data_IF_760026287153
#
_entry.id   IF_760026287153
#
_cell.length_a   1.000
_cell.length_b   1.000
_cell.length_c   1.000
_cell.angle_alpha   90.00
_cell.angle_beta   90.00
_cell.angle_gamma   90.00
#
_symmetry.space_group_name_H-M   'P 1'
#
loop_
_entity.id
_entity.type
_entity.pdbx_description
1 polymer ?
#
# COMPACT_ATOMS: atom_id res chain seq x y z
N UNK A 1 -6.56 -8.16 7.84
CA UNK A 1 -6.87 -7.55 6.51
C UNK A 1 -6.29 -8.46 4.99
N UNK A 2 -7.68 -7.27 4.30
CA UNK A 2 -7.36 -8.13 2.50
C UNK A 2 -6.15 -8.04 1.80
N UNK A 3 -5.41 -8.00 2.30
CA UNK A 3 -4.62 -7.17 1.40
C UNK A 3 -3.08 -7.94 2.03
N UNK A 4 -3.08 -8.89 2.55
CA UNK A 4 -2.19 -9.58 3.83
C UNK A 4 -1.61 -10.91 2.44
N UNK A 5 -0.62 -11.04 2.01
CA UNK A 5 0.29 -11.61 1.23
C UNK A 5 0.13 -12.05 0.04
N UNK A 6 -0.36 -10.46 -0.43
CA UNK A 6 -0.73 -10.00 -2.10
C UNK A 6 1.30 -9.83 -2.21
N UNK A 7 1.32 -10.41 -3.25
CA UNK A 7 2.81 -10.60 -4.09
C UNK A 7 2.48 -10.61 -5.47
N UNK A 8 2.78 -9.02 -5.96
CA UNK A 8 2.81 -8.65 -7.55
C UNK A 8 3.44 -7.72 -7.67
N UNK A 9 4.49 -7.32 -8.84
CA UNK A 9 4.84 -6.09 -9.29
C UNK A 9 4.77 -5.12 -9.24
N UNK A 10 2.69 -5.24 -10.16
CA UNK A 10 1.99 -3.71 -10.05
C UNK A 10 1.05 -3.42 -8.47
N UNK A 11 1.46 -4.55 -7.12
CA UNK A 11 0.45 -4.15 -6.44
C UNK A 11 1.40 -3.53 -5.11
N UNK A 12 1.75 -2.59 -3.91
CA UNK A 12 2.34 -1.88 -3.36
C UNK A 12 2.36 -3.28 -2.18
N UNK A 13 3.06 -3.20 -2.02
CA UNK A 13 3.32 -4.91 -1.07
C UNK A 13 3.50 -4.32 0.32
N UNK A 14 2.19 -5.12 1.28
CA UNK A 14 2.78 -4.76 3.06
C UNK A 14 3.25 -6.35 3.39
N UNK A 15 4.63 -5.28 4.14
CA UNK A 15 5.11 -5.90 4.48
C UNK A 15 4.65 -6.38 6.29
N UNK A 16 4.26 -5.76 6.84
CA UNK A 16 3.69 -6.36 8.33
C UNK A 16 2.35 -4.88 8.57
N UNK A 17 1.91 -5.54 9.76
CA UNK A 17 0.69 -5.01 10.37
C UNK A 17 0.96 -5.07 11.94
N UNK A 18 0.69 -3.78 12.55
CA UNK A 18 0.67 -4.20 14.33
C UNK A 18 -0.32 -3.19 14.47
N UNK A 19 -0.74 -3.38 15.85
CA UNK A 19 -1.76 -2.06 16.41
C UNK A 19 -1.48 -1.87 17.69
N UNK A 20 -1.59 -0.63 18.28
CA UNK A 20 -1.89 0.12 20.17
C UNK A 20 -3.25 0.24 19.97
N UNK A 21 -2.96 0.72 21.34
CA UNK A 21 -4.05 1.60 21.83
C UNK A 21 -4.99 2.44 20.86
N UNK A 22 -4.53 3.40 20.59
CA UNK A 22 -4.39 4.42 19.72
C UNK A 22 -4.28 4.67 17.97
N UNK A 23 -3.72 3.40 17.12
CA UNK A 23 -3.32 3.37 15.94
C UNK A 23 -3.02 1.80 15.79
N UNK A 24 -3.80 2.09 14.33
CA UNK A 24 -3.31 0.84 13.34
C UNK A 24 -2.16 1.39 12.74
N UNK A 25 -1.48 0.65 12.39
CA UNK A 25 -0.01 0.59 11.79
C UNK A 25 0.33 -0.13 10.07
N UNK A 26 0.31 0.07 9.72
CA UNK A 26 0.50 -0.28 8.17
C UNK A 26 1.73 -0.23 7.71
N UNK A 27 3.06 -1.54 7.81
CA UNK A 27 3.80 -1.16 7.18
C UNK A 27 4.38 -2.04 5.57
N UNK A 28 4.70 -0.77 4.75
CA UNK A 28 4.36 -0.47 3.22
C UNK A 28 5.68 -0.88 2.74
N UNK A 29 6.12 -1.02 1.80
CA UNK A 29 6.87 -0.86 0.56
C UNK A 29 7.23 0.71 0.53
N UNK A 30 8.31 1.52 0.30
CA UNK A 30 8.70 2.45 0.36
C UNK A 30 8.78 3.12 -1.55
N UNK A 31 7.15 3.99 -1.69
CA UNK A 31 7.37 4.57 -2.99
C UNK A 31 8.33 5.50 -2.96
N UNK A 32 9.17 5.94 -4.05
CA UNK A 32 10.77 6.96 -3.73
C UNK A 32 10.09 7.72 -4.63
N UNK A 33 9.04 7.80 -5.35
CA UNK A 33 8.63 9.13 -6.34
C UNK A 33 7.13 9.56 -5.89
N UNK A 34 6.63 8.93 -5.10
CA UNK A 34 5.56 9.37 -4.80
C UNK A 34 4.24 8.88 -5.74
N UNK A 35 2.80 9.78 -5.51
CA UNK A 35 2.02 9.79 -6.10
C UNK A 35 2.10 9.81 -7.83
N UNK A 36 1.70 8.79 -8.57
CA UNK A 36 1.27 9.36 -10.04
C UNK A 36 0.95 10.66 -10.78
N UNK A 37 -0.43 10.94 -10.15
CA UNK A 37 -0.90 12.14 -9.73
C UNK A 37 -0.02 13.10 -10.05
N UNK A 38 0.70 13.06 -8.97
CA UNK A 38 1.48 14.47 -8.71
C UNK A 38 2.73 14.26 -9.71
N UNK A 39 3.29 13.42 -10.23
CA UNK A 39 4.10 14.12 -11.00
C UNK A 39 3.70 14.23 -12.65
N UNK A 40 2.78 13.85 -12.85
CA UNK A 40 1.84 14.08 -14.24
C UNK A 40 1.63 15.69 -14.03
N UNK A 41 1.18 16.24 -12.68
CA UNK A 41 1.06 17.76 -12.61
C UNK A 41 2.41 18.60 -12.84
N UNK A 42 3.37 17.71 -12.74
CA UNK A 42 4.80 18.53 -12.46
C UNK A 42 5.23 18.17 -13.78
N UNK A 43 4.93 17.43 -14.55
CA UNK A 43 5.54 16.60 -15.87
C UNK A 43 5.98 18.15 -16.75
N UNK A 44 4.87 19.34 -16.41
CA UNK A 44 5.21 20.03 -17.63
C UNK A 44 4.27 20.21 -18.41
N UNK A 45 3.70 19.05 -19.34
CA UNK A 45 3.41 18.24 -20.79
C UNK A 45 2.25 17.26 -20.24
N UNK A 46 1.84 16.99 -21.52
CA UNK A 46 0.74 15.49 -21.42
C UNK A 46 1.84 14.28 -21.40
N UNK A 47 1.19 13.37 -21.01
CA UNK A 47 1.82 11.82 -21.99
C UNK A 47 1.42 11.69 -22.70
N UNK A 48 3.01 10.97 -23.50
CA UNK A 48 2.43 10.48 -24.88
C UNK A 48 1.10 9.17 -24.87
N UNK A 49 0.60 8.74 -25.65
CA UNK A 49 -0.20 7.70 -25.66
C UNK A 49 0.55 6.42 -25.65
N UNK A 50 1.60 6.22 -26.07
CA UNK A 50 3.19 4.87 -25.75
C UNK A 50 3.43 5.23 -24.29
N UNK A 51 3.71 6.25 -23.57
CA UNK A 51 3.87 6.38 -22.24
C UNK A 51 2.70 6.04 -21.06
N UNK A 52 1.38 6.52 -21.56
CA UNK A 52 0.24 6.19 -20.65
C UNK A 52 -0.01 4.41 -21.00
N UNK A 53 -0.03 4.27 -22.22
CA UNK A 53 -0.31 2.16 -22.43
C UNK A 53 0.65 1.69 -21.41
N UNK A 54 1.74 2.13 -21.18
CA UNK A 54 2.84 1.74 -20.48
C UNK A 54 2.52 1.59 -18.82
N UNK A 55 2.14 2.47 -18.57
CA UNK A 55 1.08 2.97 -17.13
C UNK A 55 -0.13 1.80 -16.97
N UNK A 56 -1.00 1.65 -17.77
CA UNK A 56 -2.13 1.39 -18.17
C UNK A 56 -2.24 -0.43 -17.81
N UNK A 57 -0.69 -1.11 -18.86
CA UNK A 57 -0.50 -1.95 -19.03
C UNK A 57 -0.28 -2.69 -17.51
N UNK A 58 0.21 -1.91 -16.77
CA UNK A 58 0.69 -2.38 -15.16
C UNK A 58 -0.50 -2.30 -14.48
N UNK A 59 -1.09 -0.76 -14.46
CA UNK A 59 -2.02 -1.26 -13.79
C UNK A 59 -3.52 -2.34 -14.42
N UNK A 60 -3.78 -2.34 -15.33
CA UNK A 60 -4.53 -4.23 -15.58
C UNK A 60 -3.98 -5.53 -14.91
N UNK A 61 -2.45 -5.32 -15.32
CA UNK A 61 -1.66 -6.27 -14.60
C UNK A 61 -2.30 -6.55 -13.22
N UNK A 62 -1.86 -5.78 -12.14
CA UNK A 62 -2.33 -5.38 -10.94
C UNK A 62 -3.84 -5.87 -10.74
N UNK A 63 -4.69 -5.27 -11.26
CA UNK A 63 -5.80 -5.61 -11.40
C UNK A 63 -6.67 -7.04 -11.70
N UNK A 64 -6.02 -7.70 -12.72
CA UNK A 64 -5.97 -8.93 -12.79
C UNK A 64 -5.58 -10.01 -11.52
N UNK A 65 -4.36 -9.29 -11.02
CA UNK A 65 -3.97 -10.40 -9.93
C UNK A 65 -4.77 -10.11 -8.40
N UNK A 66 -5.58 -9.34 -8.28
CA UNK A 66 -6.56 -8.94 -7.43
C UNK A 66 -7.56 -9.57 -7.72
N UNK A 67 -8.14 -9.34 -8.94
CA UNK A 67 -9.35 -9.76 -9.19
C UNK A 67 -9.52 -11.47 -8.98
N UNK A 68 -8.46 -12.38 -9.52
CA UNK A 68 -7.97 -13.74 -9.61
C UNK A 68 -7.92 -13.70 -7.70
N UNK A 69 -7.76 -13.46 -6.65
CA UNK A 69 -7.98 -13.62 -5.58
C UNK A 69 -9.12 -12.56 -5.20
N UNK A 70 -9.72 -12.57 -5.96
CA UNK A 70 -11.46 -12.41 -5.48
C UNK A 70 -11.57 -10.88 -4.87
N UNK A 71 -10.68 -9.71 -4.86
CA UNK A 71 -10.57 -8.71 -4.10
C UNK A 71 -10.49 -7.15 -5.43
N UNK A 72 -11.83 -6.58 -4.91
CA UNK A 72 -12.14 -5.27 -5.55
C UNK A 72 -11.46 -4.21 -4.56
N UNK A 73 -10.64 -3.25 -5.40
CA UNK A 73 -9.96 -2.02 -5.13
C UNK A 73 -11.07 -1.46 -4.33
N UNK A 74 -12.20 -0.98 -5.30
CA UNK A 74 -13.22 0.00 -5.16
C UNK A 74 -12.44 1.48 -5.21
N UNK A 75 -11.72 2.05 -5.12
CA UNK A 75 -10.96 3.16 -5.30
C UNK A 75 -9.99 3.40 -6.16
N UNK A 76 -10.38 2.77 -7.39
CA UNK A 76 -8.76 2.81 -8.24
C UNK A 76 -8.84 5.08 -8.83
N UNK A 77 -8.08 5.15 -7.99
CA UNK A 77 -7.72 6.83 -8.53
C UNK A 77 -6.22 6.92 -9.17
N UNK A 78 -5.68 7.48 -10.23
CA UNK A 78 -4.12 8.44 -9.91
C UNK A 78 -3.48 8.77 -9.12
N UNK A 79 -4.63 9.31 -8.02
CA UNK A 79 -3.85 9.37 -6.43
C UNK A 79 -3.35 8.32 -5.85
N UNK A 80 -3.89 7.06 -6.19
CA UNK A 80 -4.03 6.06 -5.21
C UNK A 80 -2.94 4.81 -6.36
N UNK A 81 -2.11 5.67 -7.07
CA UNK A 81 -1.16 4.98 -8.07
C UNK A 81 0.29 5.59 -7.73
N UNK A 82 1.38 4.58 -7.22
CA UNK A 82 2.68 5.43 -6.97
C UNK A 82 3.66 4.37 -8.11
N UNK A 83 4.79 5.77 -8.29
CA UNK A 83 5.60 5.44 -8.89
C UNK A 83 6.86 4.62 -8.07
N UNK A 84 7.20 4.00 -8.60
CA UNK A 84 8.46 3.17 -8.04
C UNK A 84 9.78 3.88 -8.94
N UNK A 85 10.49 3.26 -8.57
CA UNK A 85 11.76 3.27 -9.59
C UNK A 85 11.54 3.02 -11.13
N UNK A 86 12.82 3.05 -11.99
CA UNK A 86 12.08 2.86 -13.42
C UNK A 86 10.96 2.54 -14.29
N UNK A 87 10.57 4.06 -13.60
CA UNK A 87 9.07 4.20 -13.99
C UNK A 87 7.95 3.06 -13.92
N UNK A 88 8.61 1.93 -13.00
CA UNK A 88 7.34 1.07 -12.72
C UNK A 88 6.55 1.64 -12.02
N UNK A 89 5.19 1.76 -11.83
CA UNK A 89 3.74 1.97 -11.08
C UNK A 89 2.98 0.97 -10.41
N UNK A 90 2.59 0.97 -9.44
CA UNK A 90 2.23 -0.03 -8.21
C UNK A 90 0.83 0.78 -7.73
N UNK A 91 -0.27 -0.43 -7.70
CA UNK A 91 -1.72 0.21 -7.15
C UNK A 91 -1.13 0.09 -5.64
N UNK A 92 -2.02 1.12 -4.91
CA UNK A 92 -1.47 1.36 -3.71
C UNK A 92 -3.26 1.61 -2.76
N UNK A 93 -3.12 1.99 -1.84
CA UNK A 93 -4.47 2.13 -0.99
C UNK A 93 -5.54 1.25 -1.12
N UNK A 94 -5.69 0.49 -0.45
CA UNK A 94 -6.67 -0.60 -0.36
C UNK A 94 -7.99 -0.32 1.19
N UNK A 95 -8.10 1.05 1.46
CA UNK A 95 -8.99 1.24 2.79
C UNK A 95 -10.53 1.33 2.61
N UNK A 96 -10.75 1.06 1.12
CA UNK A 96 -11.82 0.37 0.93
C UNK A 96 -11.69 -0.79 -0.12
N UNK A 97 -10.89 -1.65 -0.12
CA UNK A 97 -10.98 -2.75 -0.54
C UNK A 97 -11.77 -3.60 -0.16
N UNK A 98 -12.58 -4.83 -0.87
CA UNK A 98 -13.08 -5.92 -0.35
C UNK A 98 -12.94 -7.19 -0.84
N UNK A 99 -12.72 -8.10 -0.31
CA UNK A 99 -12.36 -9.95 -0.46
C UNK A 99 -13.82 -10.50 -0.84
N UNK A 100 -14.03 -11.00 -1.68
CA UNK A 100 -15.54 -11.03 -2.22
C UNK A 100 -15.38 -12.60 -1.30
N UNK A 101 -16.08 -13.42 -0.98
CA UNK A 101 -16.19 -14.41 0.31
C UNK A 101 -17.20 -15.29 -0.14
N UNK A 102 -17.42 -16.68 -0.82
CA UNK A 102 -17.76 -17.38 -1.18
C UNK A 102 -18.84 -17.82 -0.18
N UNK A 103 -20.54 -17.69 0.11
CA UNK A 103 -21.32 -17.81 1.10
C UNK A 103 -21.07 -18.91 1.98
N UNK A 104 -20.12 -20.10 2.18
CA UNK A 104 -19.72 -21.23 2.86
C UNK A 104 -18.19 -21.01 3.73
N UNK A 105 -17.47 -20.03 3.23
CA UNK A 105 -16.13 -19.53 3.68
C UNK A 105 -16.02 -18.72 4.98
N UNK A 106 -15.96 -19.15 6.10
CA UNK A 106 -15.85 -18.17 7.73
C UNK A 106 -14.51 -17.56 7.07
N UNK A 107 -14.12 -16.74 7.72
CA UNK A 107 -13.11 -15.74 8.25
C UNK A 107 -12.00 -16.80 8.84
N UNK A 108 -10.96 -17.00 8.77
CA UNK A 108 -10.19 -17.47 9.57
C UNK A 108 -8.86 -16.31 9.23
N UNK A 109 -9.18 -15.70 10.63
CA UNK A 109 -8.42 -14.76 10.41
C UNK A 109 -7.02 -15.71 11.42
N UNK A 110 -6.05 -16.37 10.51
CA UNK A 110 -5.01 -17.08 11.14
C UNK A 110 -4.40 -16.91 9.73
N UNK A 111 -3.37 -15.71 9.67
CA UNK A 111 -2.23 -16.06 8.32
C UNK A 111 -1.20 -15.74 8.87
N UNK A 112 -0.47 -16.50 8.94
CA UNK A 112 0.97 -16.79 9.09
C UNK A 112 1.42 -15.75 7.83
N UNK A 113 2.19 -15.03 7.80
CA UNK A 113 3.11 -13.73 6.82
C UNK A 113 4.02 -14.58 6.46
N UNK A 114 3.45 -15.84 5.43
CA UNK A 114 4.96 -17.12 4.98
C UNK A 114 5.88 -16.14 4.26
N UNK A 115 7.26 -15.77 4.80
CA UNK A 115 7.97 -15.10 3.83
C UNK A 115 8.60 -13.51 4.66
N UNK A 116 8.41 -13.26 6.27
CA UNK A 116 8.78 -12.48 7.22
C UNK A 116 10.36 -11.81 6.72
N UNK A 117 10.76 -10.82 6.04
CA UNK A 117 11.32 -10.16 6.10
C UNK A 117 11.50 -10.02 7.83
N UNK A 118 12.39 -10.19 8.65
CA UNK A 118 12.61 -9.67 10.23
C UNK A 118 11.69 -8.32 10.39
N UNK A 119 11.03 -7.89 10.00
CA UNK A 119 10.38 -6.45 10.24
C UNK A 119 10.24 -6.12 11.82
N UNK A 120 9.88 -4.70 12.17
CA UNK A 120 9.74 -4.83 13.52
C UNK A 120 7.98 -5.24 14.18
N UNK A 121 7.61 -5.62 15.34
CA UNK A 121 6.60 -5.82 15.71
C UNK A 121 5.69 -4.71 16.37
N UNK A 122 6.53 -3.67 16.85
CA UNK A 122 6.04 -2.40 17.67
C UNK A 122 6.64 -0.70 16.27
N UNK A 123 5.80 0.25 17.14
CA UNK A 123 6.33 1.37 16.62
C UNK A 123 7.61 1.97 17.02
N UNK A 124 8.44 1.36 18.02
CA UNK A 124 9.31 1.70 18.61
C UNK A 124 10.68 0.88 17.47
N UNK A 125 10.37 -0.21 16.91
CA UNK A 125 10.91 -0.57 15.70
C UNK A 125 11.34 0.02 14.92
N UNK A 126 10.82 0.80 14.87
CA UNK A 126 10.96 2.28 13.91
C UNK A 126 11.51 3.63 14.15
N UNK A 127 12.15 4.28 13.44
CA UNK A 127 12.48 5.91 13.51
C UNK A 127 11.37 6.25 12.19
N UNK A 128 10.53 7.13 12.94
CA UNK A 128 9.86 8.16 11.86
C UNK A 128 10.63 9.47 11.46
N UNK A 129 10.49 9.49 10.09
CA UNK A 129 11.47 10.54 9.58
C UNK A 129 10.29 11.66 9.11
N UNK A 130 10.53 11.68 7.68
CA UNK A 130 9.36 12.72 7.05
C UNK A 130 8.18 11.96 6.90
N UNK A 131 7.03 13.22 7.09
CA UNK A 131 5.55 12.52 6.14
C UNK A 131 5.57 13.00 4.50
N UNK A 132 5.33 11.75 4.56
CA UNK A 132 4.89 11.49 2.91
C UNK A 132 3.74 11.99 2.44
N UNK A 133 2.65 12.22 3.43
CA UNK A 133 1.44 11.83 2.92
C UNK A 133 0.15 11.90 3.71
N UNK A 134 -1.12 12.74 3.80
CA UNK A 134 -2.00 13.08 4.94
C UNK A 134 -3.21 12.67 4.13
N UNK A 135 -4.24 11.71 4.88
CA UNK A 135 -5.44 11.45 4.85
C UNK A 135 -6.12 12.05 5.33
N UNK A 136 -7.61 11.70 5.07
CA UNK A 136 -8.62 12.39 6.31
C UNK A 136 -8.94 11.20 7.51
N UNK A 137 -8.38 10.24 7.61
CA UNK A 137 -8.46 9.20 8.70
C UNK A 137 -6.69 8.87 9.07
N UNK A 138 -6.04 8.74 8.15
CA UNK A 138 -4.25 8.32 8.40
C UNK A 138 -3.49 9.71 8.03
N UNK A 139 -2.26 9.17 8.48
CA UNK A 139 -0.52 9.83 8.10
C UNK A 139 -0.30 9.06 7.75
N UNK A 140 0.70 8.97 6.87
CA UNK A 140 2.02 8.54 6.29
C UNK A 140 2.92 8.84 6.42
N UNK A 141 4.18 8.41 7.05
CA UNK A 141 5.35 8.54 7.25
C UNK A 141 6.52 7.79 6.34
N UNK A 142 7.43 8.08 6.32
CA UNK A 142 8.82 7.50 5.83
C UNK A 142 9.58 6.75 7.07
N UNK A 143 9.90 5.74 7.34
CA UNK A 143 10.79 5.03 8.81
C UNK A 143 11.68 4.28 8.20
N UNK A 144 12.62 4.03 9.02
CA UNK A 144 14.01 3.36 8.75
C UNK A 144 13.31 2.43 9.89
N UNK A 145 13.24 0.95 9.54
CA UNK A 145 12.87 -0.38 10.52
C UNK A 145 14.69 -0.27 11.15
N UNK A 146 14.72 -0.66 12.45
CA UNK A 146 16.06 -0.23 12.99
C UNK A 146 16.71 -2.14 13.35
N UNK A 147 15.47 -2.80 13.29
CA UNK A 147 16.04 -4.35 12.58
C UNK A 147 16.57 -4.83 11.33
N UNK A 148 16.45 -4.27 10.18
CA UNK A 148 16.70 -4.59 9.14
C UNK A 148 17.63 -3.13 8.21
N UNK A 149 17.49 -2.48 8.71
CA UNK A 149 17.98 -0.99 8.17
C UNK A 149 17.37 -0.68 6.56
N UNK A 150 16.16 -1.16 6.39
CA UNK A 150 15.22 -0.95 5.78
C UNK A 150 14.73 0.28 5.55
N UNK A 151 14.62 1.47 4.71
CA UNK A 151 13.67 2.15 4.59
C UNK A 151 12.05 2.04 3.84
N UNK A 152 11.17 1.74 4.89
CA UNK A 152 9.79 1.80 4.70
C UNK A 152 8.78 3.02 4.79
N UNK A 153 7.52 2.52 3.95
CA UNK A 153 6.16 3.52 4.67
C UNK A 153 5.33 3.14 5.82
N UNK A 154 5.29 4.07 6.62
CA UNK A 154 4.05 3.55 7.79
C UNK A 154 3.13 4.71 7.69
N UNK A 155 1.42 3.63 7.64
CA UNK A 155 0.59 4.36 7.32
C UNK A 155 -0.29 4.53 8.71
N UNK A 156 -0.09 5.17 9.49
CA UNK A 156 -0.93 5.41 10.92
C UNK A 156 -2.19 5.43 10.86
N UNK A 157 -3.11 4.82 10.79
CA UNK A 157 -5.00 4.81 11.34
C UNK A 157 -5.34 4.81 12.55
N UNK A 158 -6.05 6.25 12.76
CA UNK A 158 -6.13 6.58 14.25
C UNK A 158 -7.73 5.82 14.54
N UNK A 159 -7.38 4.81 15.44
CA UNK A 159 -8.71 4.48 16.46
C UNK A 159 -9.39 5.64 16.95
N UNK A 160 -10.70 5.57 16.15
CA UNK A 160 -11.79 6.23 16.73
C UNK A 160 -12.24 5.91 17.78
N UNK A 161 -12.14 6.15 19.39
CA UNK A 161 -13.28 6.05 20.60
C UNK A 161 -14.74 6.73 20.10
N UNK A 162 -15.52 5.93 19.52
CA UNK A 162 -17.08 6.39 19.46
C UNK A 162 -17.21 7.18 20.95
N UNK A 163 -17.31 8.26 21.10
CA UNK A 163 -17.74 9.14 22.23
C UNK A 163 -19.27 9.10 21.99
#
# INVERSE_FOLDING_TARGET
MVVAGLKHPSILELYAFFEDENCVYLVLELARHGELQRFLRNLGRTMSETEAAGVMKQVVAGLLYLHSHRIIHRDLSLSNLLLMDDRHVKIADFGLAIQLVAPDERHTNRMSINGKMSLGERIEDYRILEPLGKGGFAQVYKALCLTTGIFVAIKMVRLFEEE
#
